data_IF_976590740371
#
_entry.id   IF_976590740371
#
_cell.length_a   1.000
_cell.length_b   1.000
_cell.length_c   1.000
_cell.angle_alpha   90.00
_cell.angle_beta   90.00
_cell.angle_gamma   90.00
#
_symmetry.space_group_name_H-M   'P 1'
#
loop_
_entity.id
_entity.type
_entity.pdbx_description
1 polymer ?
#
# COMPACT_ATOMS: atom_id res chain seq x y z
N UNK A 1 -5.31 6.99 14.84
CA UNK A 1 -4.76 6.40 13.56
C UNK A 1 -5.04 5.66 12.06
N UNK A 2 -6.47 5.39 13.14
CA UNK A 2 -7.10 4.31 11.99
C UNK A 2 -8.12 5.68 11.18
N UNK A 3 -8.36 7.18 11.98
CA UNK A 3 -8.61 8.21 11.57
C UNK A 3 -8.12 8.45 10.18
N UNK A 4 -7.08 8.44 10.25
CA UNK A 4 -6.01 8.91 8.98
C UNK A 4 -6.49 8.25 7.66
N UNK A 5 -6.48 7.14 8.14
CA UNK A 5 -7.00 6.11 6.58
C UNK A 5 -8.39 6.23 6.25
N UNK A 6 -9.00 6.69 6.98
CA UNK A 6 -10.71 7.01 6.60
C UNK A 6 -10.85 8.11 5.95
N UNK A 7 -10.24 9.19 6.12
CA UNK A 7 -9.91 10.76 5.52
C UNK A 7 -9.49 10.51 3.73
N UNK A 8 -8.23 9.58 3.81
CA UNK A 8 -7.69 9.30 2.51
C UNK A 8 -8.85 8.23 1.77
N UNK A 9 -9.64 7.40 2.58
CA UNK A 9 -10.07 6.50 1.94
C UNK A 9 -11.45 7.46 1.37
N UNK A 10 -12.04 8.31 2.29
CA UNK A 10 -12.96 9.72 1.71
C UNK A 10 -12.39 10.32 0.59
N UNK A 11 -11.04 10.52 0.79
CA UNK A 11 -10.53 11.35 -0.48
C UNK A 11 -10.15 10.62 -1.79
N UNK A 12 -9.96 9.33 -1.63
CA UNK A 12 -10.36 8.53 -2.59
C UNK A 12 -11.55 8.48 -3.15
N UNK A 13 -12.34 8.01 -2.44
CA UNK A 13 -13.80 8.54 -2.82
C UNK A 13 -14.43 9.37 -3.53
N UNK A 14 -14.14 10.41 -2.95
CA UNK A 14 -14.52 11.77 -3.33
C UNK A 14 -13.90 12.34 -4.85
N UNK A 15 -12.30 12.10 -5.16
CA UNK A 15 -12.29 12.02 -6.61
C UNK A 15 -12.45 11.24 -6.96
N UNK A 16 -12.56 9.81 -7.05
CA UNK A 16 -13.70 8.22 -7.88
C UNK A 16 -14.86 9.05 -8.13
N UNK A 17 -15.72 9.40 -7.35
CA UNK A 17 -17.01 9.50 -7.10
C UNK A 17 -17.31 10.98 -7.96
N UNK A 18 -16.93 12.26 -7.53
CA UNK A 18 -17.27 13.34 -8.07
C UNK A 18 -16.59 13.56 -9.81
N UNK A 19 -15.26 13.16 -9.71
CA UNK A 19 -14.49 13.95 -10.68
C UNK A 19 -14.19 13.09 -12.18
N UNK A 20 -14.17 11.74 -11.57
CA UNK A 20 -14.14 10.13 -12.72
C UNK A 20 -15.23 9.89 -13.17
N UNK A 21 -16.81 9.61 -12.56
CA UNK A 21 -17.51 9.32 -13.30
C UNK A 21 -18.41 10.38 -14.29
N UNK A 22 -18.18 11.61 -13.94
CA UNK A 22 -18.27 12.46 -14.78
C UNK A 22 -17.60 12.63 -16.42
N UNK A 23 -16.21 12.02 -16.50
CA UNK A 23 -15.33 12.00 -17.73
C UNK A 23 -16.06 10.82 -18.38
N UNK A 24 -16.23 10.57 -19.75
CA UNK A 24 -16.23 9.60 -20.87
C UNK A 24 -14.79 9.17 -21.20
N UNK A 25 -13.87 8.56 -19.70
CA UNK A 25 -12.53 8.18 -20.29
C UNK A 25 -12.45 6.91 -21.41
N UNK A 26 -11.88 6.55 -22.17
CA UNK A 26 -11.28 5.77 -22.79
C UNK A 26 -10.98 4.74 -21.56
N UNK A 27 -11.37 3.07 -22.05
CA UNK A 27 -10.95 1.93 -20.95
C UNK A 27 -9.42 2.12 -20.66
N UNK A 28 -8.30 2.26 -21.67
CA UNK A 28 -6.53 2.58 -21.34
C UNK A 28 -6.86 3.92 -20.55
N UNK A 29 -7.55 5.10 -20.69
CA UNK A 29 -7.21 6.33 -19.64
C UNK A 29 -8.27 5.97 -18.24
N UNK A 30 -8.96 4.78 -18.34
CA UNK A 30 -9.47 4.95 -16.59
C UNK A 30 -8.43 3.65 -16.24
N UNK A 31 -7.70 2.75 -17.02
CA UNK A 31 -6.56 2.02 -16.31
C UNK A 31 -5.54 2.48 -16.03
N UNK A 32 -4.97 3.86 -16.40
CA UNK A 32 -3.66 4.59 -16.35
C UNK A 32 -4.29 5.40 -15.13
N UNK A 33 -5.44 5.91 -15.12
CA UNK A 33 -5.86 6.50 -13.55
C UNK A 33 -6.10 5.88 -12.86
N UNK A 34 -6.14 4.11 -12.59
CA UNK A 34 -6.36 3.75 -11.61
C UNK A 34 -4.48 3.52 -11.36
N UNK A 35 -3.77 2.86 -12.24
CA UNK A 35 -2.68 2.97 -12.23
C UNK A 35 -1.44 4.27 -11.16
N UNK A 36 -2.32 5.32 -11.73
CA UNK A 36 -1.31 6.70 -11.03
C UNK A 36 -1.99 6.73 -9.55
N UNK A 37 -3.20 6.15 -9.32
CA UNK A 37 -3.75 6.09 -8.37
C UNK A 37 -3.28 5.15 -7.38
N UNK A 38 -3.02 4.17 -7.87
CA UNK A 38 -2.59 2.85 -6.94
C UNK A 38 -0.85 3.00 -6.67
N UNK A 39 -0.59 3.88 -7.33
CA UNK A 39 1.05 4.21 -7.29
C UNK A 39 0.95 5.13 -6.33
N UNK A 40 0.45 6.33 -6.05
CA UNK A 40 0.10 7.16 -4.54
C UNK A 40 -0.23 6.37 -3.91
N UNK A 41 -1.06 5.23 -3.42
CA UNK A 41 -0.96 4.84 -2.41
C UNK A 41 0.06 3.79 -2.06
N UNK A 42 0.24 3.32 -2.76
CA UNK A 42 1.76 2.12 -2.50
C UNK A 42 3.15 3.02 -2.05
N UNK A 43 3.20 4.49 -2.82
CA UNK A 43 4.65 5.14 -2.43
C UNK A 43 4.51 5.64 -1.08
N UNK A 44 3.39 6.33 -0.60
CA UNK A 44 3.16 6.39 1.08
C UNK A 44 2.48 5.74 1.91
N UNK A 45 1.27 4.88 1.64
CA UNK A 45 0.35 4.18 2.78
C UNK A 45 1.51 2.74 2.96
N UNK A 46 1.52 2.36 1.76
CA UNK A 46 2.30 0.79 2.17
C UNK A 46 3.85 0.86 2.88
N UNK A 47 4.51 1.70 2.07
CA UNK A 47 5.69 1.78 2.96
C UNK A 47 5.89 2.34 4.42
N UNK A 48 4.60 2.71 5.08
CA UNK A 48 4.55 2.90 6.18
C UNK A 48 3.50 2.13 6.75
N UNK A 49 2.82 2.37 6.26
CA UNK A 49 1.67 1.04 7.32
C UNK A 49 1.42 -0.23 6.57
N UNK A 50 0.99 -1.37 7.74
CA UNK A 50 0.35 -2.41 7.42
C UNK A 50 -0.93 -2.13 7.51
N UNK A 51 -1.04 -2.40 5.79
CA UNK A 51 -2.49 -2.24 5.43
C UNK A 51 -3.39 -3.22 5.75
N UNK A 52 -4.76 -3.13 6.39
CA UNK A 52 -5.58 -4.58 6.34
C UNK A 52 -6.04 -5.02 4.85
N UNK A 53 -5.85 -6.42 4.80
CA UNK A 53 -6.89 -6.99 3.99
C UNK A 53 -7.63 -6.11 3.19
N UNK A 54 -9.00 -6.23 4.04
CA UNK A 54 -10.05 -5.63 3.99
C UNK A 54 -10.06 -4.62 3.28
N UNK A 55 -9.13 -3.49 3.67
CA UNK A 55 -8.80 -2.09 2.78
C UNK A 55 -8.23 -2.56 1.65
N UNK A 56 -7.56 -3.29 1.64
CA UNK A 56 -6.92 -3.45 -0.42
C UNK A 56 -8.11 -3.82 -1.05
N UNK A 57 -9.32 -4.99 -0.39
CA UNK A 57 -10.18 -5.45 -1.22
C UNK A 57 -11.37 -4.65 -1.78
N UNK A 58 -11.15 -3.47 -0.96
CA UNK A 58 -12.39 -2.31 -0.85
C UNK A 58 -11.76 -0.93 -1.62
N UNK A 59 -10.59 -1.28 -2.22
CA UNK A 59 -9.70 -0.69 -3.03
C UNK A 59 -10.05 -1.45 -4.34
N UNK A 60 -10.10 -2.90 -4.33
CA UNK A 60 -9.56 -3.61 -5.71
C UNK A 60 -11.65 -3.56 -5.79
N UNK A 61 -12.34 -3.32 -5.47
CA UNK A 61 -13.57 -3.34 -5.77
C UNK A 61 -14.05 -2.13 -6.31
N UNK A 62 -13.50 -0.57 -5.62
CA UNK A 62 -13.95 0.44 -6.28
C UNK A 62 -13.27 0.61 -7.54
N UNK A 63 -11.82 0.21 -7.86
CA UNK A 63 -11.30 -0.01 -8.95
C UNK A 63 -12.10 -0.50 -10.26
N UNK A 64 -12.37 -1.76 -9.69
CA UNK A 64 -13.40 -2.98 -10.41
C UNK A 64 -14.41 -2.05 -11.05
N UNK A 65 -14.96 -1.68 -9.96
CA UNK A 65 -16.48 -1.24 -10.64
C UNK A 65 -16.46 0.41 -11.41
N UNK A 66 -14.99 1.01 -11.19
CA UNK A 66 -14.71 2.14 -12.49
C UNK A 66 -14.40 1.50 -13.34
N UNK A 67 -13.80 0.57 -13.71
CA UNK A 67 -13.59 -0.62 -14.46
C UNK A 67 -14.70 -0.92 -15.46
N UNK A 68 -15.39 -1.63 -14.86
CA UNK A 68 -16.99 -2.35 -15.16
C UNK A 68 -17.81 -1.44 -16.01
N UNK A 69 -17.92 0.12 -15.06
CA UNK A 69 -18.58 0.89 -16.56
C UNK A 69 -18.25 1.13 -17.90
N UNK A 70 -17.20 0.71 -18.70
CA UNK A 70 -16.84 0.23 -19.98
C UNK A 70 -17.68 -0.57 -19.96
N UNK A 71 -17.92 -0.45 -21.92
CA UNK A 71 -18.48 -1.57 -22.81
C UNK A 71 -17.76 -3.05 -22.36
N UNK A 72 -16.85 -3.30 -21.79
CA UNK A 72 -15.88 -4.48 -21.50
C UNK A 72 -16.29 -5.72 -20.30
N UNK A 73 -16.33 -6.71 -20.51
CA UNK A 73 -16.44 -8.22 -19.76
C UNK A 73 -15.62 -8.06 -18.35
N UNK A 74 -16.07 -8.22 -17.26
CA UNK A 74 -15.69 -8.22 -16.13
C UNK A 74 -14.45 -9.17 -15.83
N UNK A 75 -13.46 -8.16 -15.39
CA UNK A 75 -12.00 -8.91 -15.45
C UNK A 75 -11.94 -9.54 -14.01
N UNK A 76 -11.01 -10.54 -13.48
CA UNK A 76 -10.53 -10.33 -11.99
C UNK A 76 -9.48 -9.77 -12.03
N UNK A 77 -9.67 -9.10 -10.33
CA UNK A 77 -8.29 -8.55 -10.09
C UNK A 77 -7.19 -9.02 -9.99
N UNK A 78 -6.83 -10.07 -9.62
CA UNK A 78 -5.91 -11.02 -10.29
C UNK A 78 -5.06 -10.81 -11.70
N UNK A 79 -6.07 -11.37 -12.75
CA UNK A 79 -5.85 -11.46 -13.97
C UNK A 79 -4.87 -9.69 -14.14
N UNK A 80 -5.66 -8.48 -13.46
CA UNK A 80 -5.42 -7.32 -13.97
C UNK A 80 -3.78 -7.43 -13.07
N UNK A 81 -3.62 -8.19 -12.09
CA UNK A 81 -2.09 -8.16 -11.10
C UNK A 81 -1.21 -8.54 -11.95
N UNK A 82 -1.82 -10.10 -12.59
CA UNK A 82 -0.88 -11.69 -13.51
C UNK A 82 0.05 -10.93 -14.33
N UNK A 83 -0.45 -10.08 -15.48
CA UNK A 83 -0.70 -10.46 -16.86
C UNK A 83 0.74 -10.25 -17.60
N UNK A 84 1.90 -10.17 -16.67
CA UNK A 84 3.63 -9.84 -17.70
C UNK A 84 4.24 -10.21 -18.62
N UNK A 85 4.05 -11.50 -19.12
CA UNK A 85 4.17 -12.47 -19.99
C UNK A 85 3.73 -11.79 -21.17
N UNK A 86 2.63 -11.18 -21.48
CA UNK A 86 2.11 -10.67 -22.99
C UNK A 86 1.94 -9.30 -23.30
N UNK A 87 2.74 -8.48 -22.50
CA UNK A 87 2.51 -7.24 -23.00
C UNK A 87 1.54 -6.44 -22.51
N UNK A 88 1.90 -5.84 -20.90
CA UNK A 88 1.06 -5.91 -20.24
C UNK A 88 1.49 -4.25 -18.68
N UNK A 89 0.26 -4.44 -18.73
CA UNK A 89 -1.02 -3.04 -17.94
C UNK A 89 -0.06 -2.69 -16.08
N UNK A 90 0.59 -3.68 -15.35
CA UNK A 90 1.71 -3.53 -14.73
C UNK A 90 0.85 -3.37 -13.24
N UNK A 91 0.08 -3.81 -13.01
CA UNK A 91 -0.45 -3.22 -11.55
C UNK A 91 0.36 -4.39 -10.52
N UNK A 92 0.67 -3.76 -9.79
CA UNK A 92 1.01 -4.73 -8.77
C UNK A 92 -0.01 -5.33 -7.36
N UNK A 93 0.06 -6.60 -6.90
CA UNK A 93 -0.61 -7.15 -5.61
C UNK A 93 -0.17 -6.31 -4.42
N UNK A 94 -1.00 -5.07 -4.04
CA UNK A 94 -0.80 -4.28 -3.10
C UNK A 94 -0.59 -5.31 -1.67
N UNK A 95 -1.25 -6.36 -1.64
CA UNK A 95 -1.25 -7.76 -0.48
C UNK A 95 0.60 -7.37 -0.16
N UNK A 96 1.17 -8.54 -1.29
CA UNK A 96 2.25 -8.83 -1.33
C UNK A 96 3.26 -7.57 -1.33
N UNK A 97 2.91 -6.47 -1.91
CA UNK A 97 3.58 -5.19 -2.36
C UNK A 97 3.96 -4.15 -0.68
N UNK A 98 2.87 -4.76 0.19
CA UNK A 98 3.17 -3.78 1.46
C UNK A 98 4.15 -4.65 2.23
N UNK A 99 3.96 -5.56 2.12
CA UNK A 99 5.09 -6.79 3.10
C UNK A 99 6.29 -6.17 2.86
N UNK A 100 6.47 -6.19 1.27
CA UNK A 100 7.85 -5.65 0.31
C UNK A 100 8.47 -4.33 1.14
N UNK A 101 7.35 -3.35 0.82
CA UNK A 101 7.79 -1.93 1.11
C UNK A 101 8.05 -1.92 2.40
N UNK A 102 7.41 -2.10 3.80
CA UNK A 102 7.92 -2.68 5.01
C UNK A 102 9.30 -3.40 5.23
N UNK A 103 9.46 -4.09 4.59
CA UNK A 103 10.70 -4.82 4.44
C UNK A 103 12.03 -4.02 4.06
N UNK A 104 11.53 -3.48 2.95
CA UNK A 104 12.22 -2.19 2.35
C UNK A 104 12.23 -0.85 3.75
N UNK A 105 11.36 -0.97 4.49
CA UNK A 105 11.28 0.70 5.23
C UNK A 105 12.80 0.26 6.22
N UNK A 106 12.30 -1.15 7.03
CA UNK A 106 13.03 -1.77 8.38
C UNK A 106 14.16 -1.44 7.50
N UNK A 107 14.96 -2.01 5.90
CA UNK A 107 16.69 -1.81 6.10
C UNK A 107 16.43 -0.67 5.64
N UNK A 108 15.59 -0.08 5.14
CA UNK A 108 16.17 1.82 5.32
C UNK A 108 16.37 2.39 6.20
N UNK A 109 15.83 1.87 7.57
CA UNK A 109 16.11 2.29 9.10
C UNK A 109 17.63 1.93 9.58
N UNK A 110 17.86 0.35 9.23
CA UNK A 110 19.22 -0.02 9.18
C UNK A 110 20.27 0.99 8.60
N UNK A 111 20.19 0.77 7.24
CA UNK A 111 21.05 1.72 6.52
C UNK A 111 20.90 3.53 6.50
N UNK A 112 20.33 4.01 7.98
CA UNK A 112 20.35 5.49 8.14
C UNK A 112 19.71 6.57 7.47
N UNK A 113 18.83 6.20 6.43
CA UNK A 113 18.51 6.43 4.78
C UNK A 113 17.91 7.96 5.43
N UNK A 114 18.56 9.03 4.89
CA UNK A 114 17.68 10.46 5.35
C UNK A 114 16.52 10.89 4.59
N UNK A 115 15.72 10.35 5.54
CA UNK A 115 14.14 10.40 4.93
C UNK A 115 13.55 10.42 6.57
N UNK A 116 12.25 10.97 6.84
CA UNK A 116 11.27 11.82 7.72
C UNK A 116 11.13 10.52 8.39
N UNK A 117 10.42 9.51 8.06
CA UNK A 117 10.14 7.93 8.59
C UNK A 117 11.08 7.41 8.98
N UNK A 118 12.59 7.60 8.68
CA UNK A 118 13.82 6.58 9.56
C UNK A 118 14.21 7.77 10.47
N UNK A 119 13.80 8.78 10.05
CA UNK A 119 14.10 9.64 11.54
C UNK A 119 13.20 9.60 12.41
N UNK A 120 11.63 9.73 12.61
CA UNK A 120 10.66 9.34 13.21
C UNK A 120 10.86 7.86 13.69
N UNK A 121 11.41 7.12 13.33
CA UNK A 121 11.68 5.39 13.37
C UNK A 121 12.68 5.80 14.85
N UNK A 122 13.96 6.57 14.27
CA UNK A 122 14.81 6.27 15.71
C UNK A 122 14.85 7.52 16.46
N UNK A 123 13.97 8.20 16.32
CA UNK A 123 13.51 9.50 17.58
C UNK A 123 12.39 8.44 18.59
N UNK A 124 11.05 7.32 17.87
CA UNK A 124 10.22 6.55 19.14
C UNK A 124 11.43 5.27 19.28
N UNK A 125 12.11 4.81 18.66
CA UNK A 125 13.01 3.84 18.95
C UNK A 125 14.35 3.76 19.72
N UNK A 126 14.45 4.63 19.22
CA UNK A 126 16.41 5.06 19.50
C UNK A 126 17.27 4.61 18.37
N UNK A 127 18.60 4.33 18.37
CA UNK A 127 19.52 4.44 17.02
C UNK A 127 18.99 3.19 16.72
N UNK A 128 18.36 1.85 16.96
CA UNK A 128 18.30 0.36 16.67
C UNK A 128 17.27 0.24 16.60
N UNK A 129 16.02 0.12 15.64
CA UNK A 129 14.89 -0.36 15.70
C UNK A 129 14.64 -2.18 16.36
N UNK A 130 16.29 -2.90 15.75
CA UNK A 130 16.30 -4.44 15.52
C UNK A 130 16.84 -4.84 16.72
N UNK A 131 17.44 -3.75 17.87
CA UNK A 131 17.57 -4.28 19.28
C UNK A 131 15.79 -3.75 20.20
N UNK A 132 15.21 -3.31 19.17
CA UNK A 132 13.79 -2.55 20.15
C UNK A 132 12.59 -3.90 20.61
N UNK A 133 12.45 -3.67 22.22
CA UNK A 133 11.69 -4.50 22.54
C UNK A 133 10.10 -3.55 22.70
N UNK A 134 8.84 -4.11 22.15
CA UNK A 134 7.89 -3.72 22.02
C UNK A 134 7.81 -3.07 23.69
N UNK A 135 7.10 -1.97 23.93
CA UNK A 135 6.63 -1.52 25.34
C UNK A 135 4.83 -1.53 24.91
N UNK A 136 4.72 -1.30 26.28
CA UNK A 136 2.97 -1.14 26.09
C UNK A 136 2.15 0.07 25.24
N UNK A 137 3.34 1.40 25.73
CA UNK A 137 3.04 2.73 25.64
C UNK A 137 3.54 2.41 23.72
N UNK A 138 4.00 1.80 23.08
CA UNK A 138 4.31 1.91 22.08
C UNK A 138 2.79 1.90 21.00
N UNK A 139 3.39 2.75 19.92
CA UNK A 139 1.92 2.91 19.05
C UNK A 139 1.73 1.82 18.18
N UNK A 140 0.39 2.05 17.64
CA UNK A 140 -0.03 0.04 16.86
C UNK A 140 0.66 0.14 15.69
N UNK A 141 1.98 1.48 15.09
CA UNK A 141 2.68 1.01 14.22
C UNK A 141 3.53 0.70 14.23
N UNK A 142 4.25 0.61 15.59
CA UNK A 142 5.26 0.37 15.68
C UNK A 142 4.99 -1.04 16.38
N UNK A 143 3.91 -1.51 16.71
CA UNK A 143 3.69 -2.68 17.28
C UNK A 143 3.96 -3.97 15.75
N UNK A 144 3.13 -3.11 14.95
CA UNK A 144 2.98 -3.78 13.76
C UNK A 144 4.35 -3.64 12.57
N UNK A 145 5.31 -2.95 12.66
CA UNK A 145 6.78 -2.52 12.29
C UNK A 145 7.30 -3.59 13.07
N UNK A 146 7.25 -4.18 14.35
CA UNK A 146 8.14 -4.94 14.63
C UNK A 146 7.61 -6.18 14.77
N UNK A 147 6.01 -6.67 14.11
CA UNK A 147 5.79 -7.89 13.96
C UNK A 147 6.19 -8.10 12.35
N UNK A 148 6.36 -7.33 11.46
CA UNK A 148 6.92 -7.54 10.12
C UNK A 148 8.62 -8.00 10.35
N UNK A 149 9.20 -6.61 11.09
CA UNK A 149 10.48 -7.26 11.61
C UNK A 149 11.37 -8.65 12.04
N UNK A 150 10.24 -9.41 12.94
CA UNK A 150 10.17 -10.58 13.16
C UNK A 150 9.72 -11.62 12.55
N UNK A 151 8.81 -11.35 11.74
CA UNK A 151 8.40 -12.17 10.73
C UNK A 151 9.85 -12.27 9.56
N UNK A 152 10.48 -11.25 9.73
CA UNK A 152 11.73 -11.17 8.39
C UNK A 152 12.93 -11.72 9.20
N UNK A 153 13.10 -11.56 10.57
CA UNK A 153 14.25 -12.45 10.78
C UNK A 153 13.92 -14.10 11.17
N UNK A 154 12.77 -14.52 11.57
CA UNK A 154 12.33 -15.67 11.52
C UNK A 154 12.67 -16.17 9.76
N UNK A 155 12.28 -15.44 8.61
CA UNK A 155 12.41 -15.72 7.28
C UNK A 155 14.03 -16.02 7.00
N UNK A 156 14.97 -15.52 7.79
CA UNK A 156 16.09 -15.74 7.20
C UNK A 156 17.07 -15.96 8.35
N UNK A 157 16.83 -16.58 9.51
CA UNK A 157 17.25 -17.38 10.60
C UNK A 157 17.25 -18.96 10.34
N UNK A 158 17.29 -19.46 9.12
CA UNK A 158 17.20 -21.17 8.73
C UNK A 158 18.14 -21.10 7.96
#
# INVERSE_FOLDING_TARGET
MTLGIWQDSKLIRSRLAFTWQKKTLSYAGKMELIRSVLHGVECFWLSILRIPYYVIDKIYTMCMGFLQNSKHPPIAWDMCCKLKEDGVLGLRNLRYWNKVLLAKSLWNSHDKKDSLWVKWIHHICGDNIWNWSSKKEDSGLIKKLLLIRDDIVNLTGS
#
